data_IF_272648844139
#
_entry.id   IF_272648844139
#
_cell.length_a   1.000
_cell.length_b   1.000
_cell.length_c   1.000
_cell.angle_alpha   90.00
_cell.angle_beta   90.00
_cell.angle_gamma   90.00
#
_symmetry.space_group_name_H-M   'P 1'
#
loop_
_entity.id
_entity.type
_entity.pdbx_description
1 polymer ?
#
# COMPACT_ATOMS: atom_id res chain seq x y z
N UNK A 1 -0.05 -21.38 -40.75
CA UNK A 1 1.02 -20.82 -40.65
C UNK A 1 1.38 -20.01 -39.22
N UNK A 2 2.39 -20.73 -38.86
CA UNK A 2 2.79 -19.61 -37.33
C UNK A 2 3.10 -18.34 -37.20
N UNK A 3 3.58 -17.93 -38.79
CA UNK A 3 3.51 -16.33 -38.58
C UNK A 3 2.22 -15.26 -38.73
N UNK A 4 1.31 -16.24 -39.06
CA UNK A 4 -0.44 -15.42 -38.49
C UNK A 4 -0.87 -15.86 -37.32
N UNK A 5 -0.41 -16.25 -36.71
CA UNK A 5 -0.97 -16.39 -35.14
C UNK A 5 -0.24 -15.42 -34.22
N UNK A 6 1.34 -15.55 -34.36
CA UNK A 6 2.29 -14.18 -33.47
C UNK A 6 1.99 -12.92 -34.19
N UNK A 7 1.07 -12.26 -35.51
CA UNK A 7 0.24 -11.45 -35.69
C UNK A 7 -1.16 -10.89 -35.15
N UNK A 8 -1.60 -11.93 -34.96
CA UNK A 8 -2.96 -11.70 -34.47
C UNK A 8 -3.15 -11.56 -32.69
N UNK A 9 -2.47 -12.26 -32.06
CA UNK A 9 -1.66 -12.06 -30.80
C UNK A 9 -1.34 -10.43 -31.04
N UNK A 10 -0.33 -10.02 -31.65
CA UNK A 10 0.37 -9.05 -31.02
C UNK A 10 -0.35 -8.09 -31.60
N UNK A 11 -1.59 -8.25 -32.64
CA UNK A 11 -2.28 -6.85 -33.35
C UNK A 11 -3.39 -6.91 -31.97
N UNK A 12 -4.03 -7.60 -31.41
CA UNK A 12 -4.93 -7.85 -30.28
C UNK A 12 -4.35 -7.34 -29.35
N UNK A 13 -3.12 -7.81 -28.61
CA UNK A 13 -2.48 -6.99 -27.12
C UNK A 13 -2.10 -5.34 -27.63
N UNK A 14 -1.55 -5.26 -28.95
CA UNK A 14 -1.20 -3.90 -28.70
C UNK A 14 -2.99 -2.72 -28.71
N UNK A 15 -3.60 -3.74 -29.83
CA UNK A 15 -5.26 -3.37 -29.27
C UNK A 15 -5.90 -2.71 -27.81
N UNK A 16 -5.65 -4.06 -26.88
CA UNK A 16 -6.00 -3.47 -25.96
C UNK A 16 -5.25 -3.06 -24.65
N UNK A 17 -3.87 -2.63 -25.27
CA UNK A 17 -2.86 -1.80 -24.49
C UNK A 17 -3.28 -0.42 -24.65
N UNK A 18 -3.79 -0.20 -25.98
CA UNK A 18 -4.04 1.29 -26.53
C UNK A 18 -5.41 1.74 -25.88
N UNK A 19 -5.90 1.15 -25.67
CA UNK A 19 -7.74 0.45 -24.71
C UNK A 19 -7.15 1.06 -23.32
N UNK A 20 -6.25 0.69 -22.75
CA UNK A 20 -6.37 0.84 -21.24
C UNK A 20 -5.85 1.85 -20.80
N UNK A 21 -6.27 2.48 -19.50
CA UNK A 21 -5.81 3.11 -19.21
C UNK A 21 -4.59 3.38 -17.98
N UNK A 22 -3.23 3.57 -18.15
CA UNK A 22 -2.18 3.99 -17.40
C UNK A 22 -2.67 4.08 -15.99
N UNK A 23 -2.46 3.33 -14.73
CA UNK A 23 -2.11 4.42 -13.52
C UNK A 23 -1.14 3.95 -13.04
N UNK A 24 -0.51 5.08 -12.01
CA UNK A 24 0.67 4.73 -11.12
C UNK A 24 0.55 3.83 -10.32
N UNK A 25 1.65 3.00 -10.30
CA UNK A 25 2.17 2.08 -9.58
C UNK A 25 3.06 2.90 -8.44
N UNK A 26 2.68 2.90 -6.99
CA UNK A 26 3.49 3.57 -5.58
C UNK A 26 3.86 2.76 -5.56
N UNK A 27 5.84 2.43 -5.24
CA UNK A 27 6.62 1.71 -4.33
C UNK A 27 5.81 1.92 -3.06
N UNK A 28 5.67 0.99 -1.87
CA UNK A 28 5.73 1.58 -0.53
C UNK A 28 6.37 0.36 0.03
N UNK A 29 7.13 0.42 1.10
CA UNK A 29 7.81 -0.58 2.22
C UNK A 29 6.66 -1.25 3.06
N UNK A 30 6.54 -2.46 3.59
CA UNK A 30 5.94 -2.84 4.60
C UNK A 30 6.48 -3.08 5.59
N UNK A 31 5.60 -2.38 6.93
CA UNK A 31 6.17 -2.78 7.92
C UNK A 31 5.35 -3.53 8.97
N UNK A 32 5.25 -4.22 9.87
CA UNK A 32 4.55 -4.95 10.87
C UNK A 32 4.50 -4.36 12.20
N UNK A 33 3.40 -3.61 12.91
CA UNK A 33 3.54 -2.54 14.05
C UNK A 33 2.83 -3.69 15.03
N UNK A 34 3.45 -4.11 15.98
CA UNK A 34 2.62 -4.71 17.12
C UNK A 34 2.19 -3.58 18.23
N UNK A 35 0.79 -3.65 18.60
CA UNK A 35 0.93 -2.16 19.28
C UNK A 35 -0.59 -3.19 20.57
N UNK A 36 -0.64 -2.79 21.67
CA UNK A 36 -1.80 -3.20 22.21
C UNK A 36 -2.95 -2.25 22.04
N UNK A 37 -3.72 -3.08 22.44
CA UNK A 37 -5.39 -2.68 22.13
C UNK A 37 -5.73 -1.09 22.49
N UNK A 38 -5.03 -0.89 23.89
CA UNK A 38 -5.33 0.06 24.19
C UNK A 38 -4.89 1.58 23.14
N UNK A 39 -3.81 1.32 22.47
CA UNK A 39 -3.45 2.36 22.02
C UNK A 39 -3.92 2.29 19.89
N UNK A 40 -4.10 0.95 19.65
CA UNK A 40 -4.71 0.43 18.57
C UNK A 40 -5.38 1.61 17.63
N UNK A 41 -6.63 2.10 18.23
CA UNK A 41 -7.08 3.24 17.49
C UNK A 41 -6.77 4.26 17.32
N UNK A 42 -6.07 4.88 18.48
CA UNK A 42 -5.30 6.27 18.28
C UNK A 42 -4.53 5.86 16.94
N UNK A 43 -3.71 4.93 17.24
CA UNK A 43 -2.33 4.07 16.19
C UNK A 43 -2.84 4.28 14.80
N UNK A 44 -4.43 3.85 14.98
CA UNK A 44 -5.08 3.89 13.13
C UNK A 44 -5.02 4.77 12.44
N UNK A 45 -6.13 5.69 13.55
CA UNK A 45 -6.46 7.38 13.47
C UNK A 45 -4.87 8.32 12.53
N UNK A 46 -4.08 7.97 13.54
CA UNK A 46 -2.95 8.70 12.56
C UNK A 46 -2.46 8.33 11.98
N UNK A 47 -2.34 6.97 11.66
CA UNK A 47 -1.66 6.43 10.40
C UNK A 47 -1.99 6.62 8.83
N UNK A 48 -3.53 6.54 9.53
CA UNK A 48 -4.44 7.05 7.92
C UNK A 48 -4.53 8.78 7.96
N UNK A 49 -4.25 9.41 8.63
CA UNK A 49 -4.18 10.93 8.62
C UNK A 49 -2.52 11.14 7.93
N UNK A 50 -1.53 10.71 8.11
CA UNK A 50 -0.58 10.55 7.57
C UNK A 50 -0.20 10.05 6.32
N UNK A 51 -1.20 9.14 5.72
CA UNK A 51 -1.21 8.80 4.20
C UNK A 51 -0.27 7.67 4.40
N UNK A 52 -0.41 6.39 5.61
CA UNK A 52 0.13 5.11 5.74
C UNK A 52 -1.21 4.58 5.72
N UNK A 53 -1.04 3.40 4.94
CA UNK A 53 -2.19 2.03 4.91
C UNK A 53 -1.98 1.12 6.00
N UNK A 54 -2.97 0.67 6.59
CA UNK A 54 -2.97 -0.74 7.25
C UNK A 54 -4.12 -1.90 6.06
N UNK A 55 -2.84 -2.40 5.78
CA UNK A 55 -3.22 -3.64 4.36
C UNK A 55 -3.88 -5.08 5.34
N UNK A 56 -3.26 -5.09 6.75
CA UNK A 56 -3.75 -6.00 6.80
C UNK A 56 -4.11 -6.23 8.63
N UNK A 57 -4.42 -6.87 9.40
CA UNK A 57 -4.47 -6.99 10.77
C UNK A 57 -4.56 -8.36 11.18
N UNK A 58 -3.85 -8.91 12.49
CA UNK A 58 -3.95 -10.06 13.40
C UNK A 58 -4.13 -9.54 14.34
N UNK A 59 -4.96 -10.47 14.98
CA UNK A 59 -5.24 -10.13 16.42
C UNK A 59 -5.45 -11.23 17.29
N UNK A 60 -3.96 -11.22 18.12
CA UNK A 60 -3.76 -12.14 19.03
C UNK A 60 -3.46 -11.17 20.34
N UNK A 61 -2.44 -12.16 21.50
CA UNK A 61 -2.51 -11.65 22.63
C UNK A 61 -2.38 -9.71 22.46
N UNK A 62 -1.85 -8.84 21.28
CA UNK A 62 -1.20 -7.93 20.85
C UNK A 62 -2.06 -7.67 19.54
N UNK A 63 -2.79 -6.45 18.79
CA UNK A 63 -2.49 -6.08 17.61
C UNK A 63 -1.24 -6.12 16.66
N UNK A 64 -1.48 -6.68 16.00
CA UNK A 64 0.13 -6.97 15.15
C UNK A 64 -0.94 -6.11 13.38
N UNK A 65 -0.19 -4.76 12.94
CA UNK A 65 -0.96 -4.29 11.84
C UNK A 65 0.09 -4.59 11.06
N UNK A 66 -0.26 -5.14 9.60
CA UNK A 66 0.81 -4.41 8.35
C UNK A 66 0.59 -3.22 7.79
N UNK A 67 1.19 -2.66 7.80
CA UNK A 67 1.47 -1.00 7.49
C UNK A 67 1.97 -0.56 5.76
N UNK A 68 1.33 -0.37 5.23
CA UNK A 68 1.90 0.23 3.86
C UNK A 68 2.61 1.46 3.71
N UNK A 69 3.88 1.64 3.87
CA UNK A 69 4.43 3.39 4.16
C UNK A 69 4.98 3.36 2.47
N UNK A 70 4.34 4.50 1.85
CA UNK A 70 5.13 4.98 0.72
C UNK A 70 6.46 5.47 0.82
N UNK A 71 7.41 5.29 -0.14
CA UNK A 71 8.97 5.64 0.02
C UNK A 71 9.13 6.77 0.68
N UNK A 72 8.32 8.11 -0.21
CA UNK A 72 8.76 9.37 0.91
C UNK A 72 8.72 9.50 2.15
N UNK A 73 7.44 8.80 2.22
CA UNK A 73 6.75 9.22 3.94
C UNK A 73 7.23 7.99 4.79
N UNK A 74 7.92 6.62 4.30
CA UNK A 74 8.54 5.25 5.14
C UNK A 74 9.29 6.51 6.61
N UNK A 75 10.13 6.88 6.33
CA UNK A 75 11.39 7.18 7.70
C UNK A 75 10.51 8.22 8.46
N UNK A 76 9.23 8.89 8.76
CA UNK A 76 8.13 9.25 9.79
C UNK A 76 7.55 8.22 10.70
N UNK A 77 7.27 6.48 10.14
CA UNK A 77 6.63 5.65 10.56
C UNK A 77 6.92 5.42 12.09
N UNK A 78 8.02 5.41 12.20
CA UNK A 78 8.67 4.81 13.49
C UNK A 78 8.33 6.35 14.38
N UNK A 79 8.32 7.62 13.81
CA UNK A 79 8.30 9.04 15.10
C UNK A 79 6.49 8.52 15.65
N UNK A 80 5.75 8.56 14.03
CA UNK A 80 4.46 8.38 14.40
C UNK A 80 3.78 7.04 15.25
N UNK A 81 4.41 6.24 15.46
CA UNK A 81 4.12 5.19 16.15
C UNK A 81 5.11 5.26 17.76
N UNK A 82 5.83 5.85 18.06
CA UNK A 82 6.56 6.05 19.11
C UNK A 82 5.55 7.20 19.56
N UNK A 83 5.05 7.95 19.34
CA UNK A 83 4.16 9.83 19.44
C UNK A 83 2.69 8.75 19.73
N UNK A 84 2.10 7.73 19.12
CA UNK A 84 0.78 7.12 19.12
C UNK A 84 0.76 6.22 20.64
N UNK A 85 2.13 5.58 20.91
CA UNK A 85 1.98 4.35 21.90
C UNK A 85 2.75 4.82 22.59
N UNK A 86 3.21 6.25 22.86
CA UNK A 86 4.41 6.48 24.69
C UNK A 86 5.46 5.44 23.86
N UNK A 87 6.10 5.25 22.74
CA UNK A 87 7.34 4.68 22.44
C UNK A 87 7.05 2.77 22.90
N UNK A 88 6.07 2.44 23.22
CA UNK A 88 5.24 1.02 23.22
C UNK A 88 5.36 0.03 21.85
N UNK A 89 5.34 0.78 21.26
CA UNK A 89 5.21 0.03 19.22
C UNK A 89 6.06 -0.69 19.20
N UNK A 90 6.04 -1.67 19.15
CA UNK A 90 7.41 -2.72 17.76
C UNK A 90 7.08 -2.56 16.19
N UNK A 91 8.29 -2.23 15.34
CA UNK A 91 8.20 -2.32 13.85
C UNK A 91 8.71 -2.88 13.45
N UNK A 92 8.58 -3.98 12.63
CA UNK A 92 9.53 -4.97 11.99
C UNK A 92 9.29 -4.84 10.44
N UNK A 93 10.53 -4.42 10.02
CA UNK A 93 10.01 -4.68 7.96
C UNK A 93 9.55 -6.00 7.61
N UNK A 94 8.37 -5.29 6.88
CA UNK A 94 7.77 -7.01 6.15
C UNK A 94 7.88 -7.21 5.12
N UNK A 95 8.58 -6.37 4.54
CA UNK A 95 8.92 -6.53 2.63
C UNK A 95 8.19 -5.12 2.01
N UNK A 96 8.33 -4.84 0.79
CA UNK A 96 7.14 -4.13 0.05
C UNK A 96 6.52 -4.43 -1.26
N UNK A 97 5.54 -3.47 -1.40
CA UNK A 97 4.87 -3.91 -2.68
C UNK A 97 4.62 -2.38 -3.04
N UNK A 98 4.07 -3.10 -4.66
CA UNK A 98 3.64 -2.16 -5.25
C UNK A 98 1.96 -2.10 -5.92
N UNK A 99 1.54 -0.59 -5.23
CA UNK A 99 0.11 -0.51 -5.29
C UNK A 99 -0.32 0.69 -6.14
N UNK A 100 -0.99 0.43 -7.06
CA UNK A 100 -2.00 1.43 -7.55
C UNK A 100 -2.80 2.61 -6.81
N UNK A 101 -2.02 3.88 -7.59
CA UNK A 101 -3.04 5.01 -6.80
C UNK A 101 -4.48 4.63 -7.57
N UNK A 102 -5.26 5.11 -7.09
CA UNK A 102 -6.93 5.53 -7.84
C UNK A 102 -6.59 6.58 -8.71
N UNK A 103 -6.69 6.23 -10.17
CA UNK A 103 -6.94 7.84 -11.02
C UNK A 103 -7.39 8.87 -10.58
N UNK A 104 -6.80 9.84 -10.64
CA UNK A 104 -8.13 11.01 -10.98
C UNK A 104 -9.23 11.16 -11.68
N UNK A 105 -10.56 11.68 -10.79
CA UNK A 105 -11.89 11.09 -11.27
C UNK A 105 -11.84 11.66 -12.77
N UNK A 106 -12.89 10.68 -13.18
CA UNK A 106 -13.00 11.14 -14.78
C UNK A 106 -13.17 12.55 -14.84
N UNK A 107 -13.11 13.52 -16.10
CA UNK A 107 -13.78 14.16 -15.62
C UNK A 107 -14.99 14.64 -16.54
N UNK A 108 -15.98 15.80 -16.10
CA UNK A 108 -17.80 15.64 -15.88
C UNK A 108 -18.28 15.87 -17.58
N UNK A 109 -18.67 15.09 -17.97
CA UNK A 109 -18.98 14.51 -19.33
C UNK A 109 -19.64 15.74 -19.66
#
# INVERSE_FOLDING_TARGET
GSGGLVHAYGKVAAQALEAAQPVLMQRCLLFRVTVSYSDLDRLRYQLEQAGFMVTGSQYGLDADLLVAAPVPISPLLSQLCADATAGAALIEPAGQIYRPLPPPDPPPA
#
